data_IF_817782212273
#
_entry.id   IF_817782212273
#
_cell.length_a   1.000
_cell.length_b   1.000
_cell.length_c   1.000
_cell.angle_alpha   90.00
_cell.angle_beta   90.00
_cell.angle_gamma   90.00
#
_symmetry.space_group_name_H-M   'P 1'
#
loop_
_entity.id
_entity.type
_entity.pdbx_description
1 polymer ?
#
# COMPACT_ATOMS: atom_id res chain seq x y z
N UNK A 1 56.12 -0.64 50.38
CA UNK A 1 55.28 0.12 50.68
C UNK A 1 53.91 -0.12 50.45
N UNK A 2 52.91 -0.01 51.67
CA UNK A 2 51.77 -0.62 51.67
C UNK A 2 50.45 0.42 50.78
N UNK A 3 49.38 -0.24 51.03
CA UNK A 3 47.81 0.50 51.18
C UNK A 3 47.57 1.41 49.92
N UNK A 4 46.56 0.97 49.47
CA UNK A 4 44.91 0.03 49.67
C UNK A 4 44.01 1.13 48.32
N UNK A 5 42.78 0.47 48.50
CA UNK A 5 41.36 0.62 48.06
C UNK A 5 41.48 1.12 46.33
N UNK A 6 40.01 0.59 45.82
CA UNK A 6 38.78 0.65 46.13
C UNK A 6 38.00 -0.84 45.19
N UNK A 7 37.16 -1.10 46.15
CA UNK A 7 35.95 -2.22 44.89
C UNK A 7 34.89 -1.58 44.94
N UNK A 8 33.99 -1.24 43.86
CA UNK A 8 32.65 -1.74 43.42
C UNK A 8 32.06 -2.15 42.54
N UNK A 9 31.41 -3.56 42.77
CA UNK A 9 30.91 -3.87 41.92
C UNK A 9 29.66 -3.89 41.64
N UNK A 10 29.23 -4.19 40.28
CA UNK A 10 27.91 -3.76 39.59
C UNK A 10 27.88 -4.94 38.14
N UNK A 11 27.17 -6.06 37.89
CA UNK A 11 27.41 -6.89 37.44
C UNK A 11 26.54 -6.60 35.90
N UNK A 12 26.91 -6.25 34.66
CA UNK A 12 26.32 -6.80 33.13
C UNK A 12 25.16 -8.06 32.88
N UNK A 13 24.18 -8.10 34.01
CA UNK A 13 22.95 -8.55 33.14
C UNK A 13 22.47 -7.77 32.00
N UNK A 14 22.26 -8.66 30.83
CA UNK A 14 22.60 -9.92 30.24
C UNK A 14 21.28 -10.11 29.66
N UNK A 15 21.38 -11.67 28.89
CA UNK A 15 20.27 -11.60 27.57
C UNK A 15 20.88 -11.49 25.99
N UNK A 16 22.01 -11.98 25.46
CA UNK A 16 21.20 -12.61 24.25
C UNK A 16 19.33 -12.55 23.88
N UNK A 17 18.90 -11.97 23.18
CA UNK A 17 17.87 -12.10 22.93
C UNK A 17 18.11 -12.14 21.05
N UNK A 18 17.41 -13.66 20.87
CA UNK A 18 17.81 -13.66 18.78
C UNK A 18 16.48 -12.83 18.12
N UNK A 19 17.30 -12.51 17.30
CA UNK A 19 16.96 -12.65 15.65
C UNK A 19 15.65 -12.24 15.78
N UNK A 20 14.76 -10.87 15.22
CA UNK A 20 13.98 -11.23 14.12
C UNK A 20 14.35 -10.43 13.44
N UNK A 21 15.38 -10.71 12.69
CA UNK A 21 15.40 -10.46 11.37
C UNK A 21 14.13 -9.96 10.41
N UNK A 22 13.66 -8.93 10.24
CA UNK A 22 13.01 -8.79 8.96
C UNK A 22 13.22 -9.50 8.03
N UNK A 23 12.56 -9.87 6.99
CA UNK A 23 13.30 -11.00 5.92
C UNK A 23 13.03 -9.93 4.94
N UNK A 24 14.17 -9.05 4.86
CA UNK A 24 14.27 -8.28 3.90
C UNK A 24 14.49 -8.99 2.74
N UNK A 25 13.34 -8.62 1.85
CA UNK A 25 12.78 -9.83 0.61
C UNK A 25 13.90 -9.50 0.01
N UNK A 26 14.93 -10.09 -0.35
CA UNK A 26 15.93 -10.08 -1.26
C UNK A 26 15.09 -10.73 -2.65
N UNK A 27 15.73 -9.59 -3.94
CA UNK A 27 14.40 -9.81 -4.83
C UNK A 27 14.34 -10.64 -5.72
N UNK A 28 14.00 -11.89 -5.25
CA UNK A 28 13.71 -12.43 -6.57
C UNK A 28 12.15 -12.11 -6.95
N UNK A 29 12.32 -11.39 -8.14
CA UNK A 29 11.27 -10.56 -8.61
C UNK A 29 10.81 -12.02 -10.05
N UNK A 30 9.40 -12.59 -9.39
CA UNK A 30 8.96 -13.16 -10.71
C UNK A 30 7.80 -14.32 -10.05
N UNK A 31 8.07 -14.88 -8.61
CA UNK A 31 7.25 -15.62 -8.02
C UNK A 31 6.78 -15.15 -6.53
N UNK A 32 5.23 -14.11 -6.74
CA UNK A 32 4.92 -13.92 -5.65
C UNK A 32 3.59 -14.43 -5.79
N UNK A 33 3.51 -15.76 -4.65
CA UNK A 33 2.85 -16.59 -4.34
C UNK A 33 1.65 -16.15 -4.15
N UNK A 34 0.15 -16.30 -4.72
CA UNK A 34 -0.91 -15.98 -5.36
C UNK A 34 -1.81 -15.65 -3.60
N UNK A 35 -1.30 -16.25 -2.75
CA UNK A 35 -1.32 -16.35 -1.22
C UNK A 35 -0.80 -14.98 -0.51
N UNK A 36 0.38 -14.50 -1.22
CA UNK A 36 1.23 -13.61 -0.83
C UNK A 36 0.55 -12.37 -0.91
N UNK A 37 0.20 -12.11 -2.43
CA UNK A 37 -0.52 -10.95 -2.69
C UNK A 37 -1.93 -10.97 -2.42
N UNK A 38 -3.19 -12.39 -2.24
CA UNK A 38 -4.28 -11.85 -1.30
C UNK A 38 -3.88 -11.23 0.24
N UNK A 39 -2.55 -12.09 0.77
CA UNK A 39 -2.36 -11.41 2.00
C UNK A 39 -2.07 -9.89 2.20
N UNK A 40 -1.27 -9.67 1.04
CA UNK A 40 -1.54 -7.72 1.09
C UNK A 40 -2.70 -7.19 0.82
N UNK A 41 -3.78 -7.91 0.09
CA UNK A 41 -5.08 -7.23 0.20
C UNK A 41 -5.64 -6.62 1.21
N UNK A 42 -5.30 -7.28 2.97
CA UNK A 42 -5.57 -7.29 3.83
C UNK A 42 -4.77 -6.77 4.77
N UNK A 43 -3.44 -6.74 4.51
CA UNK A 43 -2.25 -5.80 5.05
C UNK A 43 -2.52 -3.86 5.31
N UNK A 44 -3.95 -3.91 5.68
CA UNK A 44 -4.35 -2.43 5.88
C UNK A 44 -4.78 -1.61 6.90
N UNK A 45 -4.63 -0.81 7.68
CA UNK A 45 -5.41 -0.54 8.99
C UNK A 45 -6.57 -0.71 8.81
N UNK A 46 -7.53 -1.08 9.83
CA UNK A 46 -8.91 -1.45 9.91
C UNK A 46 -9.47 -0.06 10.40
N UNK A 47 -10.94 0.33 9.31
CA UNK A 47 -11.26 1.13 9.84
C UNK A 47 -13.02 1.19 9.79
N UNK A 48 -13.85 1.91 10.51
CA UNK A 48 -15.50 1.69 11.09
C UNK A 48 -15.90 3.03 9.96
N UNK A 49 -16.84 2.84 8.94
CA UNK A 49 -17.35 3.84 8.17
C UNK A 49 -18.39 3.89 8.80
N UNK A 50 -19.44 5.18 9.38
CA UNK A 50 -20.81 5.10 9.84
C UNK A 50 -21.62 5.80 9.04
N UNK A 51 -20.98 6.89 7.72
CA UNK A 51 -22.13 7.55 6.82
C UNK A 51 -21.29 7.41 5.72
N UNK A 52 -22.32 7.63 4.53
CA UNK A 52 -22.05 8.30 3.16
C UNK A 52 -20.93 9.95 3.06
N UNK A 53 -21.46 10.20 4.01
CA UNK A 53 -20.71 11.71 3.98
C UNK A 53 -19.28 11.66 4.50
N UNK A 54 -19.31 10.66 5.51
CA UNK A 54 -17.65 10.47 5.71
C UNK A 54 -17.05 9.52 4.84
N UNK A 55 -17.66 8.52 4.14
CA UNK A 55 -17.17 8.13 3.12
C UNK A 55 -16.55 9.28 2.04
N UNK A 56 -17.59 10.05 1.79
CA UNK A 56 -17.23 10.73 0.51
C UNK A 56 -16.18 11.92 0.91
N UNK A 57 -15.75 12.54 1.79
CA UNK A 57 -14.78 13.23 3.06
C UNK A 57 -13.74 12.36 2.73
N UNK A 58 -13.77 10.99 3.11
CA UNK A 58 -12.47 9.86 3.14
C UNK A 58 -11.68 10.23 1.84
N UNK A 59 -13.22 9.56 0.92
CA UNK A 59 -12.57 9.53 -0.78
C UNK A 59 -12.15 10.80 -1.02
N UNK A 60 -12.56 11.76 -1.14
CA UNK A 60 -11.76 13.26 -1.67
C UNK A 60 -10.75 13.63 -0.76
N UNK A 61 -10.60 13.01 0.24
CA UNK A 61 -8.98 13.39 1.32
C UNK A 61 -8.19 12.28 0.30
N UNK A 62 -8.39 10.79 0.01
CA UNK A 62 -7.02 9.94 -0.76
C UNK A 62 -6.81 10.75 -1.88
N UNK A 63 -8.15 11.51 -2.79
CA UNK A 63 -7.75 11.78 -4.46
C UNK A 63 -6.74 13.15 -4.34
N UNK A 64 -7.11 14.06 -3.42
CA UNK A 64 -5.93 14.94 -3.40
C UNK A 64 -5.03 14.48 -3.02
N UNK A 65 -4.61 13.29 -2.31
CA UNK A 65 -2.89 13.20 -1.41
C UNK A 65 -2.32 12.23 -3.03
N UNK A 66 -3.25 11.67 -3.79
CA UNK A 66 -2.62 10.81 -4.39
C UNK A 66 -2.90 10.86 -6.08
N UNK A 67 -3.47 12.49 -6.16
CA UNK A 67 -3.03 13.19 -6.97
C UNK A 67 -2.05 14.19 -7.07
N UNK A 68 -1.30 14.34 -5.81
CA UNK A 68 -0.26 15.59 -6.25
C UNK A 68 1.04 14.24 -6.17
N UNK A 69 1.89 14.61 -7.12
CA UNK A 69 3.15 13.88 -7.22
C UNK A 69 4.18 13.89 -6.62
N UNK A 70 3.88 15.42 -6.11
CA UNK A 70 5.00 15.96 -5.05
C UNK A 70 4.86 15.73 -3.44
N UNK A 71 3.80 15.37 -3.52
CA UNK A 71 3.34 14.68 -1.82
C UNK A 71 4.03 13.48 -1.69
N UNK A 72 4.69 13.66 -0.39
CA UNK A 72 5.56 12.41 0.10
C UNK A 72 4.60 10.47 -0.21
N UNK A 73 5.64 10.36 -0.64
CA UNK A 73 5.17 9.05 -1.15
C UNK A 73 4.72 8.21 0.22
N UNK A 74 5.43 8.22 1.32
CA UNK A 74 4.83 6.93 2.37
C UNK A 74 3.26 7.80 2.65
N UNK A 75 2.90 8.97 2.47
CA UNK A 75 1.73 9.49 2.67
C UNK A 75 0.28 8.89 0.87
N UNK A 76 1.28 8.92 0.28
CA UNK A 76 0.53 8.39 -1.04
C UNK A 76 0.13 6.84 -0.77
N UNK A 77 1.09 5.95 -0.38
CA UNK A 77 1.21 4.58 0.04
C UNK A 77 -0.38 4.68 1.11
N UNK A 78 -0.09 5.37 2.09
CA UNK A 78 -0.98 5.15 2.79
C UNK A 78 -2.35 5.43 2.32
N UNK A 79 -2.42 6.20 1.55
CA UNK A 79 -3.96 6.57 1.25
C UNK A 79 -4.23 5.48 0.16
N UNK A 80 -3.91 5.13 -0.63
CA UNK A 80 -3.93 3.83 -1.82
C UNK A 80 -4.51 2.11 -0.29
N UNK A 81 -3.76 2.87 0.51
CA UNK A 81 -4.03 1.56 1.52
C UNK A 81 -5.54 1.49 2.00
N UNK A 82 -5.97 3.05 2.45
CA UNK A 82 -7.27 3.76 2.99
C UNK A 82 -8.09 3.46 2.10
N UNK A 83 -8.03 3.21 0.71
CA UNK A 83 -9.17 3.03 -0.22
C UNK A 83 -9.68 1.57 0.06
N UNK A 84 -8.69 0.46 0.32
CA UNK A 84 -8.63 -0.70 0.31
C UNK A 84 -9.20 -0.84 2.06
N UNK A 85 -9.36 -0.24 2.67
CA UNK A 85 -9.54 -0.13 3.98
C UNK A 85 -11.22 -0.01 4.20
N UNK A 86 -11.54 1.16 3.33
CA UNK A 86 -12.69 1.71 3.10
C UNK A 86 -14.06 0.87 2.02
N UNK A 87 -13.21 -0.18 1.59
CA UNK A 87 -13.81 -1.29 0.55
C UNK A 87 -14.15 -2.91 1.51
N UNK A 88 -13.09 -2.96 2.54
CA UNK A 88 -13.58 -3.61 3.42
C UNK A 88 -14.22 -3.02 4.45
N UNK A 89 -14.61 -2.28 4.99
CA UNK A 89 -15.60 -1.33 5.95
C UNK A 89 -17.18 -1.40 5.52
N UNK A 90 -16.96 -1.71 4.19
CA UNK A 90 -18.22 -2.25 3.20
C UNK A 90 -18.52 -0.88 2.49
N UNK A 91 -17.44 -0.18 2.15
CA UNK A 91 -18.06 1.38 1.37
C UNK A 91 -19.06 0.68 -0.14
N UNK A 92 -18.96 -0.27 -0.82
CA UNK A 92 -19.73 -0.82 -2.26
C UNK A 92 -20.95 -0.88 -1.60
N UNK A 93 -21.66 -0.91 -0.86
CA UNK A 93 -23.01 -0.48 -0.14
C UNK A 93 -23.74 0.95 -0.54
N UNK A 94 -22.53 1.74 -0.27
CA UNK A 94 -22.98 3.34 -0.84
C UNK A 94 -22.63 3.62 -2.10
N UNK A 95 -23.75 4.16 -3.20
CA UNK A 95 -23.55 4.75 -4.10
C UNK A 95 -22.59 5.86 -4.69
N UNK A 96 -22.45 6.32 -3.52
CA UNK A 96 -21.12 7.97 -3.63
C UNK A 96 -19.69 7.02 -3.98
N UNK A 97 -19.68 5.61 -3.90
CA UNK A 97 -18.36 5.21 -3.92
C UNK A 97 -17.72 5.27 -5.38
N UNK A 98 -19.34 5.21 -6.40
CA UNK A 98 -18.84 4.84 -7.65
C UNK A 98 -18.49 5.93 -8.41
N UNK A 99 -19.60 7.37 -7.79
CA UNK A 99 -18.94 8.46 -8.64
C UNK A 99 -17.81 8.79 -7.93
N UNK A 100 -16.97 8.46 -6.66
CA UNK A 100 -15.81 8.96 -6.49
C UNK A 100 -14.75 7.98 -7.24
N UNK A 101 -15.01 6.93 -7.48
CA UNK A 101 -14.23 5.54 -8.25
C UNK A 101 -13.86 6.42 -9.98
N UNK A 102 -14.66 6.88 -9.87
CA UNK A 102 -14.50 7.75 -11.60
C UNK A 102 -13.66 8.95 -11.18
N UNK A 103 -13.37 9.52 -10.52
CA UNK A 103 -12.91 10.53 -9.81
C UNK A 103 -11.26 10.32 -9.44
N UNK A 104 -11.09 9.00 -9.05
CA UNK A 104 -9.88 8.41 -8.59
C UNK A 104 -9.37 7.86 -9.61
N UNK A 105 -10.10 7.61 -10.63
CA UNK A 105 -8.63 7.09 -12.34
C UNK A 105 -8.16 7.62 -12.51
N UNK A 106 -8.06 9.07 -13.10
CA UNK A 106 -7.03 10.17 -13.61
C UNK A 106 -5.45 9.89 -12.41
N UNK A 107 -5.75 10.11 -10.73
CA UNK A 107 -5.01 9.99 -9.69
C UNK A 107 -4.14 8.34 -9.45
N UNK A 108 -4.91 7.14 -9.82
CA UNK A 108 -4.74 5.78 -9.70
C UNK A 108 -3.37 5.58 -11.34
N UNK A 109 -3.71 6.66 -12.23
CA UNK A 109 -2.90 6.61 -13.59
C UNK A 109 -1.57 7.09 -13.06
N UNK A 110 -1.82 8.22 -12.59
CA UNK A 110 -0.62 8.89 -11.96
C UNK A 110 0.37 7.88 -10.98
N UNK A 111 -0.58 7.09 -9.90
CA UNK A 111 0.52 6.44 -9.17
C UNK A 111 1.02 5.55 -9.57
N UNK A 112 0.49 4.20 -10.74
CA UNK A 112 1.00 3.29 -11.17
C UNK A 112 2.18 3.80 -12.33
N UNK A 113 2.75 4.76 -12.97
CA UNK A 113 3.19 5.88 -13.36
C UNK A 113 4.80 6.73 -12.56
N UNK A 114 4.63 5.99 -11.49
CA UNK A 114 5.06 6.49 -10.46
C UNK A 114 6.72 6.16 -10.49
N UNK A 115 7.40 6.51 -10.17
CA UNK A 115 9.30 7.01 -10.15
C UNK A 115 9.70 5.70 -8.91
N UNK A 116 8.63 5.20 -8.04
CA UNK A 116 8.69 4.82 -6.43
C UNK A 116 7.82 3.48 -6.70
N UNK A 117 8.84 2.22 -6.83
CA UNK A 117 8.39 1.05 -7.04
C UNK A 117 7.30 0.68 -6.12
N UNK A 118 7.53 1.33 -4.48
CA UNK A 118 6.11 1.69 -3.70
C UNK A 118 4.90 1.66 -3.89
N UNK A 119 5.27 2.99 -4.27
CA UNK A 119 3.86 3.63 -4.75
C UNK A 119 3.09 2.44 -5.76
N UNK A 120 3.56 2.20 -7.17
CA UNK A 120 3.35 1.37 -7.95
C UNK A 120 2.75 -0.08 -7.54
N UNK A 121 3.49 -0.48 -6.58
CA UNK A 121 3.31 -1.43 -5.90
C UNK A 121 1.82 -1.96 -4.94
N UNK A 122 1.57 -0.08 -4.43
CA UNK A 122 0.57 -0.31 -3.92
C UNK A 122 -0.83 -0.23 -4.66
N UNK A 123 -0.24 0.97 -5.89
CA UNK A 123 -1.59 0.99 -6.30
C UNK A 123 -1.75 -0.27 -7.09
N UNK A 124 -0.89 -1.17 -7.56
CA UNK A 124 -1.62 -2.23 -8.55
C UNK A 124 -2.17 -3.22 -7.32
N UNK A 125 -2.11 -3.20 -6.15
CA UNK A 125 -2.55 -3.51 -5.37
C UNK A 125 -3.78 -3.69 -4.82
N UNK A 126 -3.95 -1.69 -4.67
CA UNK A 126 -5.49 -1.44 -4.72
C UNK A 126 -6.44 -1.74 -6.16
N UNK A 127 -5.38 -1.64 -7.31
CA UNK A 127 -6.55 -1.94 -8.26
C UNK A 127 -6.86 -3.22 -8.27
N UNK A 128 -6.57 -4.41 -8.04
CA UNK A 128 -6.10 -5.75 -8.01
C UNK A 128 -7.74 -6.08 -7.23
N UNK A 129 -7.43 -5.29 -5.74
CA UNK A 129 -8.37 -5.75 -5.17
C UNK A 129 -10.00 -4.82 -5.01
N UNK A 130 -9.61 -3.52 -5.78
CA UNK A 130 -11.01 -2.96 -6.38
C UNK A 130 -11.76 -4.04 -7.57
N UNK A 131 -11.10 -4.66 -7.66
CA UNK A 131 -11.80 -5.34 -9.12
C UNK A 131 -12.21 -6.64 -8.68
N UNK A 132 -11.68 -7.10 -7.51
CA UNK A 132 -12.17 -8.59 -6.92
C UNK A 132 -13.18 -8.19 -6.37
N UNK A 133 -13.47 -7.21 -5.56
CA UNK A 133 -14.58 -6.21 -4.56
C UNK A 133 -15.60 -6.17 -5.17
N UNK A 134 -15.29 -5.36 -6.25
CA UNK A 134 -16.79 -4.56 -7.45
C UNK A 134 -17.05 -5.91 -8.48
N UNK A 135 -16.16 -6.08 -9.34
CA UNK A 135 -16.67 -7.28 -10.12
C UNK A 135 -16.78 -6.39 -11.25
N UNK A 136 -17.86 -6.84 -12.20
CA UNK A 136 -18.61 -6.16 -13.12
C UNK A 136 -18.80 -4.36 -13.14
N UNK A 137 -19.17 -3.83 -11.93
CA UNK A 137 -19.19 -2.77 -11.28
C UNK A 137 -17.64 -1.51 -11.77
N UNK A 138 -16.46 -2.28 -11.49
CA UNK A 138 -15.03 -1.62 -12.01
C UNK A 138 -14.94 -1.56 -13.45
N UNK A 139 -15.35 -1.95 -14.32
CA UNK A 139 -15.25 -2.46 -15.40
C UNK A 139 -14.90 -0.69 -15.97
N UNK A 140 -15.11 -0.13 -16.03
CA UNK A 140 -15.12 1.25 -16.29
C UNK A 140 -13.85 1.44 -15.86
N UNK A 141 -14.02 1.89 -14.77
CA UNK A 141 -12.47 1.84 -13.75
C UNK A 141 -11.07 1.24 -14.39
N UNK A 142 -11.25 -0.09 -14.52
CA UNK A 142 -10.26 -1.13 -15.15
C UNK A 142 -9.87 -0.68 -16.35
N UNK A 143 -11.23 -0.23 -17.35
CA UNK A 143 -10.52 0.20 -18.88
C UNK A 143 -10.03 1.52 -19.05
N UNK A 144 -10.06 2.19 -18.01
CA UNK A 144 -9.48 3.60 -17.76
C UNK A 144 -7.74 3.58 -17.58
N UNK A 145 -7.73 2.68 -16.81
CA UNK A 145 -6.35 1.77 -16.18
C UNK A 145 -5.47 0.77 -17.27
N UNK A 146 -6.23 0.49 -17.86
CA UNK A 146 -5.50 -0.88 -19.20
C UNK A 146 -4.37 -0.77 -19.20
N UNK A 147 -4.34 0.76 -20.04
CA UNK A 147 -3.02 1.46 -20.72
C UNK A 147 -2.21 1.45 -20.14
N UNK A 148 -2.28 1.72 -18.69
CA UNK A 148 -1.21 2.37 -18.04
C UNK A 148 -0.60 0.96 -17.41
N UNK A 149 -1.35 -0.03 -17.06
CA UNK A 149 -0.93 -1.23 -16.44
C UNK A 149 -0.49 -1.83 -17.32
N UNK A 150 -0.43 -1.80 -18.79
CA UNK A 150 0.25 -2.71 -20.15
C UNK A 150 1.42 -2.06 -19.96
N UNK A 151 1.04 -0.79 -20.29
CA UNK A 151 2.68 -0.15 -20.32
C UNK A 151 4.01 -0.39 -19.18
N UNK A 152 3.31 -0.96 -17.94
CA UNK A 152 3.98 -0.92 -17.03
C UNK A 152 4.34 -2.82 -16.35
N UNK A 153 3.61 -3.38 -17.62
CA UNK A 153 4.76 -4.96 -17.83
C UNK A 153 6.03 -4.57 -18.57
N UNK A 154 5.97 -3.72 -19.48
CA UNK A 154 6.69 -3.38 -20.72
C UNK A 154 8.55 -2.90 -20.02
N UNK A 155 7.74 -2.18 -18.77
CA UNK A 155 9.00 -1.23 -18.43
C UNK A 155 9.40 -2.28 -17.37
N UNK A 156 8.53 -2.91 -16.24
CA UNK A 156 9.27 -4.40 -15.69
C UNK A 156 10.08 -5.24 -16.24
N UNK A 157 9.66 -5.61 -17.15
CA UNK A 157 10.62 -6.67 -18.03
C UNK A 157 11.73 -6.39 -18.16
N UNK A 158 12.22 -4.96 -18.58
CA UNK A 158 13.42 -4.45 -18.75
C UNK A 158 14.60 -4.23 -17.28
N UNK A 159 14.34 -4.47 -16.52
CA UNK A 159 15.15 -4.56 -15.04
C UNK A 159 15.52 -5.77 -15.37
N UNK A 160 15.09 -6.83 -16.40
CA UNK A 160 15.73 -8.27 -15.97
C UNK A 160 16.57 -8.77 -17.25
N UNK A 161 17.07 -7.69 -17.72
CA UNK A 161 17.69 -7.96 -19.05
C UNK A 161 19.32 -7.01 -19.50
N UNK A 162 19.53 -6.21 -17.81
CA UNK A 162 20.66 -6.03 -17.91
C UNK A 162 21.15 -6.37 -16.35
#
# INVERSE_FOLDING_TARGET
KSATKRASSVPRRGAFSASKSVPSTTGQAGAVDEETFSRAFRDVPTINLFSARELEEQLTAIRETIADANKDWSKRVESLKKVRSLLIAGASGFDELYVHLRLLEQPFQTSVKDLRSQVVREACYTIAYISEQLGHKADHFAEQLLNSLINLIQNSAKEFVN
#
